data_IF_825916169861
#
_entry.id   IF_825916169861
#
_cell.length_a   1.000
_cell.length_b   1.000
_cell.length_c   1.000
_cell.angle_alpha   90.00
_cell.angle_beta   90.00
_cell.angle_gamma   90.00
#
_symmetry.space_group_name_H-M   'P 1'
#
loop_
_entity.id
_entity.type
_entity.pdbx_description
1 polymer ?
#
# COMPACT_ATOMS: atom_id res chain seq x y z
N UNK A 1 2.65 -2.72 -15.60
CA UNK A 1 3.60 -1.82 -14.41
C UNK A 1 3.77 -0.29 -14.97
N UNK A 2 3.79 0.70 -14.29
CA UNK A 2 3.98 1.91 -14.25
C UNK A 2 5.05 2.37 -15.02
N UNK A 3 5.10 3.40 -15.78
CA UNK A 3 6.46 4.06 -15.80
C UNK A 3 7.07 4.78 -14.88
N UNK A 4 8.33 5.77 -14.68
CA UNK A 4 8.90 6.59 -13.30
C UNK A 4 7.90 7.74 -13.66
N UNK A 5 7.65 7.98 -14.77
CA UNK A 5 6.89 9.45 -15.45
C UNK A 5 5.13 9.12 -14.15
N UNK A 6 4.96 8.11 -14.32
CA UNK A 6 3.40 7.65 -14.06
C UNK A 6 3.59 7.84 -12.88
N UNK A 7 4.68 6.91 -12.10
CA UNK A 7 4.73 7.31 -10.52
C UNK A 7 5.33 8.75 -9.95
N UNK A 8 5.74 9.67 -10.46
CA UNK A 8 6.29 10.81 -10.22
C UNK A 8 4.73 11.52 -10.34
N UNK A 9 4.09 11.46 -11.16
CA UNK A 9 2.66 12.14 -11.28
C UNK A 9 1.94 11.60 -10.38
N UNK A 10 1.52 10.55 -9.87
CA UNK A 10 0.69 10.13 -8.21
C UNK A 10 1.78 10.55 -7.16
N UNK A 11 2.27 10.55 -7.28
CA UNK A 11 3.41 11.44 -5.90
C UNK A 11 2.94 12.86 -6.06
N UNK A 12 3.54 13.50 -7.14
CA UNK A 12 2.83 14.61 -7.31
C UNK A 12 1.44 15.21 -6.55
N UNK A 13 0.56 13.81 -7.40
CA UNK A 13 -1.32 14.25 -7.28
C UNK A 13 -1.38 13.72 -5.66
N UNK A 14 -0.90 13.58 -5.33
CA UNK A 14 -0.77 12.98 -3.64
C UNK A 14 -0.51 14.20 -3.22
N UNK A 15 0.55 14.51 -2.93
CA UNK A 15 1.12 15.62 -2.45
C UNK A 15 0.50 17.39 -2.34
N UNK A 16 0.05 17.44 -3.94
CA UNK A 16 -0.69 18.45 -4.08
C UNK A 16 -2.52 18.18 -3.50
N UNK A 17 -2.68 16.90 -3.60
CA UNK A 17 -4.26 17.22 -2.97
C UNK A 17 -4.19 17.22 -1.33
N UNK A 18 -2.85 16.66 -0.79
CA UNK A 18 -3.16 17.00 0.94
C UNK A 18 -3.06 18.26 0.93
N UNK A 19 -1.84 19.03 0.10
CA UNK A 19 -2.00 20.53 0.52
C UNK A 19 -3.10 21.48 0.08
N UNK A 20 -3.13 21.02 -0.89
CA UNK A 20 -4.89 21.95 -1.06
C UNK A 20 -6.20 21.65 -0.24
N UNK A 21 -5.96 20.21 0.29
CA UNK A 21 -7.31 19.82 1.50
C UNK A 21 -6.76 20.74 2.40
N UNK A 22 -5.32 20.79 2.74
CA UNK A 22 -5.34 21.38 4.55
C UNK A 22 -5.36 23.07 4.04
N UNK A 23 -5.12 23.59 3.50
CA UNK A 23 -5.37 24.76 2.57
C UNK A 23 -6.54 25.24 2.75
N UNK A 24 -8.01 24.10 2.64
CA UNK A 24 -9.39 24.58 2.65
C UNK A 24 -9.61 24.86 1.27
N UNK A 25 -8.80 24.54 -0.08
CA UNK A 25 -9.12 24.60 -0.96
C UNK A 25 -9.85 23.13 -1.58
N UNK A 26 -10.34 23.37 -2.63
CA UNK A 26 -11.16 22.13 -3.26
C UNK A 26 -10.50 21.35 -4.23
N UNK A 27 -9.87 19.98 -3.78
CA UNK A 27 -8.99 19.28 -4.04
C UNK A 27 -10.00 18.55 -6.02
N UNK A 28 -9.65 18.85 -6.93
CA UNK A 28 -9.60 18.43 -7.88
C UNK A 28 -8.93 17.18 -8.59
N UNK A 29 -10.05 16.34 -8.99
CA UNK A 29 -9.36 14.59 -10.12
C UNK A 29 -9.01 15.34 -11.45
N UNK A 30 -7.38 14.94 -11.32
CA UNK A 30 -7.24 15.41 -12.66
C UNK A 30 -7.79 14.46 -13.99
N UNK A 31 -7.68 14.70 -15.37
CA UNK A 31 -7.96 13.66 -16.14
C UNK A 31 -6.66 12.74 -16.53
N UNK A 32 -6.30 11.79 -15.94
CA UNK A 32 -5.38 10.24 -16.10
C UNK A 32 -4.63 11.02 -17.47
N UNK A 33 -3.54 11.37 -17.33
CA UNK A 33 -2.59 11.42 -18.61
C UNK A 33 -2.00 10.42 -19.41
N UNK A 34 -2.54 8.89 -18.76
CA UNK A 34 -2.36 7.66 -19.17
C UNK A 34 -3.60 6.81 -18.71
N UNK A 35 -4.06 5.97 -19.79
CA UNK A 35 -4.98 5.33 -19.50
C UNK A 35 -4.67 4.11 -18.40
N UNK A 36 -3.28 3.67 -18.22
CA UNK A 36 -3.21 3.30 -16.86
C UNK A 36 -3.52 3.70 -15.86
N UNK A 37 -3.17 5.47 -15.42
CA UNK A 37 -3.53 6.13 -13.99
C UNK A 37 -5.14 6.19 -13.97
N UNK A 38 -5.93 5.66 -15.57
CA UNK A 38 -7.52 5.32 -15.42
C UNK A 38 -7.91 4.42 -14.55
N UNK A 39 -6.88 3.60 -14.33
CA UNK A 39 -7.47 1.94 -14.71
C UNK A 39 -8.06 1.96 -12.95
N UNK A 40 -8.73 0.90 -12.62
CA UNK A 40 -8.91 0.89 -11.31
C UNK A 40 -7.91 -0.08 -10.43
N UNK A 41 -7.33 0.72 -9.70
CA UNK A 41 -6.41 -0.44 -9.07
C UNK A 41 -6.25 -0.02 -7.68
N UNK A 42 -5.03 -1.04 -6.74
CA UNK A 42 -4.85 -0.58 -5.73
C UNK A 42 -4.39 0.02 -4.81
N UNK A 43 -4.01 1.24 -4.18
CA UNK A 43 -3.30 1.79 -3.49
C UNK A 43 -2.91 2.38 -2.34
N UNK A 44 -1.96 2.61 -2.01
CA UNK A 44 -1.57 3.40 -0.29
C UNK A 44 -0.71 4.56 -0.47
N UNK A 45 -0.50 5.47 0.31
CA UNK A 45 0.29 6.31 0.39
C UNK A 45 0.33 6.15 1.62
N UNK A 46 1.30 6.52 1.85
CA UNK A 46 2.54 6.55 3.08
C UNK A 46 3.27 8.11 3.43
N UNK A 47 3.10 8.46 4.42
CA UNK A 47 4.03 9.51 5.08
C UNK A 47 4.99 9.26 5.70
N UNK A 48 6.30 9.73 5.49
CA UNK A 48 7.45 9.64 6.40
C UNK A 48 7.63 11.10 7.19
N UNK A 49 8.37 11.18 8.24
CA UNK A 49 8.75 12.35 8.48
C UNK A 49 10.45 12.82 7.86
N UNK A 50 10.92 13.41 7.36
CA UNK A 50 12.53 13.85 6.70
C UNK A 50 12.87 14.33 7.80
N UNK A 51 14.64 14.16 8.05
CA UNK A 51 15.18 13.07 7.42
C UNK A 51 14.88 11.60 8.70
N UNK A 52 14.40 11.02 9.15
CA UNK A 52 14.08 10.30 10.11
C UNK A 52 13.69 9.23 9.64
N UNK A 53 13.01 9.40 8.77
CA UNK A 53 12.44 8.01 8.01
C UNK A 53 10.82 7.43 8.80
N UNK A 54 10.42 8.03 10.01
CA UNK A 54 9.42 7.92 10.88
C UNK A 54 8.28 7.74 10.14
N UNK A 55 7.21 6.88 10.34
CA UNK A 55 5.41 7.26 10.10
C UNK A 55 4.84 8.46 10.52
N UNK A 56 4.38 8.87 9.87
CA UNK A 56 3.79 10.10 10.04
C UNK A 56 1.67 9.87 10.06
N UNK A 57 1.87 8.83 8.80
CA UNK A 57 0.47 8.50 8.10
C UNK A 57 0.37 7.57 7.49
N UNK A 58 -0.31 6.33 7.11
CA UNK A 58 -0.24 5.55 5.88
C UNK A 58 -1.66 4.74 5.72
N UNK A 59 -2.78 5.38 4.63
CA UNK A 59 -3.89 5.01 4.53
C UNK A 59 -4.04 4.58 3.33
N UNK A 60 -5.04 3.18 2.79
CA UNK A 60 -4.36 2.66 1.02
C UNK A 60 -6.48 2.50 1.17
N UNK A 61 -6.37 2.09 -0.38
CA UNK A 61 -7.53 1.70 -0.56
C UNK A 61 -7.08 0.22 -1.22
N UNK A 62 -7.07 -1.02 -0.34
CA UNK A 62 -6.27 -1.92 -0.83
C UNK A 62 -7.00 -2.69 -2.54
N UNK A 63 -8.36 -2.45 -2.34
CA UNK A 63 -9.48 -2.94 -3.51
C UNK A 63 -9.34 -2.03 -4.80
N UNK A 64 -9.18 -3.00 -6.27
CA UNK A 64 -9.36 -1.76 -7.08
C UNK A 64 -11.54 -1.27 -7.48
N UNK A 65 -11.10 -0.93 -6.60
CA UNK A 65 -12.58 -0.20 -6.27
C UNK A 65 -12.84 1.52 -7.48
N UNK A 66 -11.78 2.18 -6.94
CA UNK A 66 -11.98 3.78 -7.92
C UNK A 66 -10.64 3.70 -8.82
N UNK A 67 -11.04 4.99 -9.81
CA UNK A 67 -9.87 4.71 -11.14
C UNK A 67 -8.06 4.96 -9.66
N UNK A 68 -7.06 4.89 -10.38
CA UNK A 68 -6.08 5.09 -9.46
C UNK A 68 -5.71 6.50 -9.14
N UNK A 69 -5.99 7.76 -9.48
CA UNK A 69 -6.08 9.09 -10.11
C UNK A 69 -6.80 9.43 -8.58
N UNK A 70 -8.06 8.72 -8.54
CA UNK A 70 -9.10 9.17 -8.03
C UNK A 70 -8.62 8.52 -6.16
N UNK A 71 -7.94 7.18 -6.64
CA UNK A 71 -7.73 6.77 -5.57
C UNK A 71 -6.38 7.33 -4.46
N UNK A 72 -5.51 7.72 -5.24
CA UNK A 72 -4.29 8.34 -5.14
C UNK A 72 -4.61 9.43 -3.94
N UNK A 73 -5.52 10.43 -4.12
CA UNK A 73 -6.28 11.15 -3.80
C UNK A 73 -7.11 11.59 -2.53
N UNK A 74 -7.62 10.32 -2.49
CA UNK A 74 -8.84 9.79 -1.24
C UNK A 74 -7.42 9.26 -0.45
N UNK A 75 -6.36 8.85 -0.63
CA UNK A 75 -5.45 7.62 0.70
C UNK A 75 -4.68 8.96 0.91
N UNK A 76 -4.32 9.74 -0.24
CA UNK A 76 -3.67 10.54 0.25
C UNK A 76 -3.60 11.98 1.89
N UNK A 77 -4.85 12.11 1.25
CA UNK A 77 -5.75 12.69 2.08
C UNK A 77 -6.27 12.17 3.39
N UNK A 78 -6.39 10.87 3.02
CA UNK A 78 -6.61 10.21 4.57
C UNK A 78 -5.96 9.26 5.34
N UNK A 79 -4.74 9.62 4.57
CA UNK A 79 -3.13 9.45 5.27
C UNK A 79 -3.01 10.80 6.01
N UNK A 80 -3.20 11.59 5.58
CA UNK A 80 -3.02 13.04 6.44
C UNK A 80 -3.85 13.47 7.39
N UNK A 81 -5.22 12.92 7.65
CA UNK A 81 -6.08 13.59 8.42
C UNK A 81 -7.32 12.31 9.05
N UNK A 82 -7.17 11.21 8.65
CA UNK A 82 -8.21 9.84 8.82
C UNK A 82 -6.96 8.89 9.66
N UNK A 83 -6.06 9.26 9.66
CA UNK A 83 -5.25 7.83 10.52
C UNK A 83 -5.12 7.89 12.43
N UNK A 84 -5.56 7.08 12.49
CA UNK A 84 -6.15 6.76 13.96
C UNK A 84 -5.05 6.77 14.99
N UNK A 85 -3.92 6.67 14.29
CA UNK A 85 -2.40 6.15 15.12
C UNK A 85 -1.71 8.04 15.02
N UNK A 86 -2.58 8.69 14.56
CA UNK A 86 -1.48 9.80 14.62
C UNK A 86 -2.76 11.16 14.53
N UNK A 87 -2.62 12.16 15.59
CA UNK A 87 -2.83 13.61 14.75
C UNK A 87 -2.99 13.94 13.75
N UNK A 88 -3.84 14.17 12.85
CA UNK A 88 -4.07 15.40 11.57
C UNK A 88 -2.85 16.09 11.24
N UNK A 89 -2.07 16.11 10.02
CA UNK A 89 -0.98 16.52 9.64
C UNK A 89 -1.24 18.20 9.46
N UNK A 90 -0.55 18.91 9.88
CA UNK A 90 -0.50 20.66 9.64
C UNK A 90 0.38 21.20 8.56
N UNK A 91 -0.09 21.93 7.58
CA UNK A 91 0.46 22.22 6.07
C UNK A 91 1.83 22.77 6.36
N UNK A 92 1.96 23.45 7.22
CA UNK A 92 3.62 23.74 7.51
C UNK A 92 4.16 22.47 7.48
N UNK A 93 4.36 20.50 8.14
CA UNK A 93 4.72 19.66 8.40
C UNK A 93 4.72 19.15 6.99
N UNK A 94 4.40 19.48 5.78
CA UNK A 94 4.84 19.18 4.73
C UNK A 94 6.35 19.88 4.05
N UNK A 95 6.67 20.58 4.63
CA UNK A 95 8.20 20.82 4.21
C UNK A 95 9.22 19.93 5.16
N UNK A 96 8.45 19.21 5.75
CA UNK A 96 9.42 17.42 6.28
C UNK A 96 8.85 16.65 6.16
N UNK A 97 7.92 16.53 5.10
CA UNK A 97 7.54 15.48 4.89
C UNK A 97 7.52 14.67 3.18
N UNK A 98 8.47 13.53 3.49
CA UNK A 98 8.23 12.56 2.25
C UNK A 98 7.04 11.92 1.59
N UNK A 99 6.98 11.66 0.95
CA UNK A 99 5.35 11.29 -0.15
C UNK A 99 5.90 9.84 -0.39
N UNK A 100 5.21 8.82 -0.22
CA UNK A 100 5.69 7.13 -0.93
C UNK A 100 4.03 7.33 -1.34
N UNK A 101 3.83 6.10 -3.02
CA UNK A 101 2.96 5.88 -3.22
C UNK A 101 3.06 4.15 -3.72
N UNK A 102 2.55 3.03 -3.11
CA UNK A 102 2.33 1.66 -3.14
C UNK A 102 1.24 1.71 -4.58
N UNK A 103 1.46 1.45 -5.18
CA UNK A 103 0.45 1.08 -6.71
C UNK A 103 0.18 -0.62 -6.22
N UNK A 104 -0.09 -1.01 -6.09
CA UNK A 104 -0.77 -2.33 -6.01
C UNK A 104 -1.37 -3.10 -7.48
N UNK A 105 -0.80 -4.46 -7.80
CA UNK A 105 -1.42 -5.16 -8.89
C UNK A 105 -2.87 -5.73 -8.66
N UNK A 106 -3.26 -6.08 -9.53
CA UNK A 106 -4.82 -7.05 -9.57
C UNK A 106 -4.25 -7.85 -8.33
N UNK A 107 -5.32 -8.34 -7.72
CA UNK A 107 -4.65 -9.73 -6.56
C UNK A 107 -5.55 -10.83 -7.71
N UNK A 108 -4.19 -11.92 -7.15
CA UNK A 108 -4.55 -13.52 -8.07
C UNK A 108 -4.70 -14.16 -7.46
N UNK A 109 -5.74 -15.13 -7.62
CA UNK A 109 -5.78 -16.09 -6.37
C UNK A 109 -4.40 -17.68 -6.28
N UNK A 110 -4.09 -17.53 -5.17
CA UNK A 110 -2.72 -19.11 -5.26
C UNK A 110 -3.31 -19.87 -5.04
N UNK A 111 -3.84 -20.94 -6.19
CA UNK A 111 -4.56 -22.08 -6.53
C UNK A 111 -3.18 -23.20 -5.52
N UNK A 112 -3.99 -24.33 -4.86
CA UNK A 112 -2.84 -24.97 -4.45
C UNK A 112 -3.82 -26.19 -3.68
N UNK A 113 -3.19 -27.37 -3.59
CA UNK A 113 -4.44 -28.31 -3.37
C UNK A 113 -4.01 -29.41 -1.86
N UNK A 114 -2.65 -28.63 -1.45
CA UNK A 114 -2.21 -28.84 0.27
C UNK A 114 -1.54 -27.63 0.66
N UNK A 115 -2.70 -26.69 1.59
CA UNK A 115 -2.44 -26.13 2.46
C UNK A 115 -0.45 -25.69 3.09
N UNK A 116 0.02 -27.00 3.69
CA UNK A 116 0.53 -27.00 3.85
C UNK A 116 2.19 -26.71 3.05
N UNK A 117 1.55 -27.00 1.31
CA UNK A 117 2.99 -26.34 0.03
C UNK A 117 2.38 -25.02 0.31
N UNK A 118 2.02 -24.12 0.46
CA UNK A 118 1.27 -22.80 0.21
C UNK A 118 2.32 -21.66 0.38
N UNK A 119 3.06 -22.12 1.81
CA UNK A 119 4.30 -21.56 2.23
C UNK A 119 5.39 -21.38 0.81
N UNK A 120 5.39 -22.81 0.32
CA UNK A 120 6.51 -22.86 -0.96
C UNK A 120 6.29 -21.77 -2.18
N UNK A 121 4.88 -21.18 -2.33
CA UNK A 121 4.35 -20.38 -3.39
C UNK A 121 4.42 -18.73 -3.28
N UNK A 122 5.10 -18.49 -1.83
CA UNK A 122 5.42 -16.93 -1.59
C UNK A 122 6.51 -16.64 -1.17
N UNK A 123 6.61 -15.46 -1.76
CA UNK A 123 8.30 -14.41 -1.90
C UNK A 123 7.88 -13.66 -1.28
N UNK A 124 8.57 -13.66 -0.01
CA UNK A 124 8.97 -12.79 0.96
C UNK A 124 9.56 -11.47 0.32
N UNK A 125 9.22 -9.98 0.48
CA UNK A 125 9.41 -8.65 -0.01
C UNK A 125 8.53 -8.57 -1.60
N UNK A 126 8.09 -9.46 -2.38
CA UNK A 126 7.81 -9.52 -3.68
C UNK A 126 6.04 -9.60 -3.36
N UNK A 127 5.62 -10.92 -2.59
CA UNK A 127 4.32 -10.79 -2.47
C UNK A 127 3.66 -10.21 -1.13
N UNK A 128 2.61 -9.18 -1.37
CA UNK A 128 1.49 -9.14 -0.12
C UNK A 128 0.87 -9.93 -0.31
N UNK A 129 -0.24 -10.32 0.45
CA UNK A 129 -1.11 -11.63 0.64
C UNK A 129 -2.53 -10.90 1.23
N UNK A 130 -3.51 -11.69 0.43
CA UNK A 130 -4.79 -11.09 0.94
C UNK A 130 -5.47 -12.79 1.03
N UNK A 131 -5.95 -13.07 2.29
CA UNK A 131 -6.95 -13.97 2.87
C UNK A 131 -8.49 -13.27 2.84
N UNK A 132 -9.33 -14.53 2.34
CA UNK A 132 -10.70 -14.53 2.39
C UNK A 132 -11.58 -15.74 3.08
N UNK A 133 -11.85 -15.52 3.83
CA UNK A 133 -13.13 -16.88 5.10
C UNK A 133 -14.26 -16.31 5.07
N UNK A 134 -15.21 -16.89 4.84
CA UNK A 134 -16.90 -16.30 5.66
C UNK A 134 -16.58 -15.37 6.48
N UNK A 135 -16.82 -14.19 4.96
CA UNK A 135 -17.21 -12.85 5.26
C UNK A 135 -15.90 -12.46 6.08
N UNK A 136 -14.74 -13.11 6.54
CA UNK A 136 -13.43 -12.34 7.22
C UNK A 136 -12.78 -12.07 5.79
N UNK A 137 -11.94 -10.86 6.29
CA UNK A 137 -10.64 -10.63 4.86
C UNK A 137 -10.08 -9.58 6.00
N UNK A 138 -8.19 -10.43 5.37
CA UNK A 138 -7.25 -9.65 5.62
C UNK A 138 -5.95 -9.43 5.04
N UNK A 139 -5.43 -8.48 4.88
CA UNK A 139 -4.39 -7.47 4.21
C UNK A 139 -3.00 -7.55 4.96
N UNK A 140 -1.97 -8.27 4.27
CA UNK A 140 -0.31 -7.34 4.46
C UNK A 140 -0.12 -7.22 3.17
N UNK A 141 0.93 -5.79 3.10
CA UNK A 141 1.84 -5.56 1.96
C UNK A 141 3.01 -6.37 2.43
N UNK A 142 3.70 -6.76 1.38
CA UNK A 142 5.07 -7.18 0.62
C UNK A 142 5.82 -6.60 1.52
N UNK A 143 6.19 -5.48 2.58
CA UNK A 143 7.34 -5.01 3.06
C UNK A 143 7.07 -5.44 4.48
N UNK A 144 5.51 -5.73 5.05
CA UNK A 144 5.54 -6.19 6.18
C UNK A 144 6.47 -7.55 6.92
N UNK A 145 6.37 -8.71 6.47
CA UNK A 145 7.30 -9.65 6.36
C UNK A 145 8.46 -9.39 6.31
N UNK A 146 9.29 -8.16 5.24
CA UNK A 146 10.52 -8.08 5.67
C UNK A 146 11.07 -7.15 6.63
N UNK A 147 10.24 -6.16 7.13
CA UNK A 147 10.15 -5.88 8.34
C UNK A 147 10.18 -6.07 10.08
N UNK A 148 9.77 -7.58 9.79
CA UNK A 148 9.16 -8.08 11.30
C UNK A 148 10.44 -9.39 10.62
N UNK A 149 10.71 -9.57 9.63
CA UNK A 149 11.94 -10.85 9.64
C UNK A 149 11.00 -12.16 9.21
N UNK A 150 9.80 -12.12 9.04
CA UNK A 150 8.48 -13.45 9.09
C UNK A 150 9.34 -14.34 7.88
N UNK A 151 9.06 -15.76 8.43
CA UNK A 151 9.04 -16.73 7.23
C UNK A 151 7.31 -16.94 6.53
N UNK A 152 7.67 -17.38 5.48
CA UNK A 152 6.11 -17.27 4.65
C UNK A 152 5.04 -17.74 5.61
N UNK A 153 5.13 -19.42 6.22
CA UNK A 153 4.69 -19.86 7.65
C UNK A 153 3.98 -18.57 8.30
N UNK A 154 5.28 -17.69 8.90
CA UNK A 154 4.57 -16.92 10.08
C UNK A 154 3.87 -15.38 9.56
N UNK A 155 3.97 -15.09 8.07
CA UNK A 155 3.05 -14.47 7.01
C UNK A 155 1.86 -14.71 7.64
N UNK A 156 1.53 -16.30 7.05
CA UNK A 156 0.22 -16.84 6.89
C UNK A 156 -0.30 -16.89 7.95
N UNK A 157 0.19 -17.28 9.07
CA UNK A 157 -0.14 -16.65 10.97
C UNK A 157 -0.64 -15.51 10.53
N UNK A 158 0.19 -14.57 10.16
CA UNK A 158 0.07 -12.91 10.50
C UNK A 158 -1.40 -12.51 9.84
N UNK A 159 -1.31 -13.32 8.69
CA UNK A 159 -2.33 -12.55 7.74
C UNK A 159 -3.76 -13.53 8.38
N UNK A 160 -3.64 -14.35 8.76
CA UNK A 160 -4.85 -14.77 9.51
C UNK A 160 -5.27 -14.49 10.75
N UNK A 161 -4.81 -13.94 11.55
CA UNK A 161 -4.64 -12.95 12.75
C UNK A 161 -5.51 -11.34 12.43
N UNK A 162 -4.63 -11.01 11.00
CA UNK A 162 -5.31 -9.58 10.56
C UNK A 162 -6.66 -9.53 10.13
N UNK A 163 -7.07 -10.84 9.57
CA UNK A 163 -8.73 -11.36 9.06
C UNK A 163 -9.33 -11.47 10.86
N UNK A 164 -8.89 -11.42 11.59
CA UNK A 164 -9.95 -11.78 12.69
C UNK A 164 -9.99 -13.32 12.88
N UNK A 165 -9.27 -13.99 12.30
CA UNK A 165 -9.14 -15.58 12.23
C UNK A 165 -8.20 -16.48 13.30
N UNK A 166 -8.52 -17.28 13.88
CA UNK A 166 -6.93 -18.29 14.26
C UNK A 166 -5.98 -18.02 13.43
N UNK A 167 -5.13 -18.01 14.02
CA UNK A 167 -3.76 -18.06 13.40
C UNK A 167 -3.37 -19.32 12.82
N UNK A 168 -3.61 -20.90 12.63
CA UNK A 168 -3.43 -21.37 12.19
C UNK A 168 -4.67 -21.74 11.03
N UNK A 169 -5.52 -20.94 10.78
CA UNK A 169 -6.79 -20.85 9.59
C UNK A 169 -6.00 -20.95 8.44
N UNK A 170 -4.99 -20.53 7.97
CA UNK A 170 -4.85 -20.76 6.63
C UNK A 170 -4.35 -22.37 6.57
N UNK A 171 -4.20 -22.84 7.43
CA UNK A 171 -4.12 -24.57 7.32
C UNK A 171 -5.31 -25.64 7.12
N UNK A 172 -6.36 -25.36 7.56
CA UNK A 172 -7.77 -25.52 6.97
C UNK A 172 -7.85 -25.87 5.41
N UNK A 173 -7.92 -25.38 4.38
CA UNK A 173 -7.47 -25.18 3.17
C UNK A 173 -9.25 -24.54 3.06
N UNK A 174 -9.77 -23.81 3.93
CA UNK A 174 -11.16 -23.28 3.72
C UNK A 174 -11.01 -21.56 3.51
N UNK A 175 -9.40 -21.18 3.57
CA UNK A 175 -9.50 -19.72 2.81
C UNK A 175 -9.29 -19.48 1.21
N UNK A 176 -9.44 -18.70 0.86
CA UNK A 176 -8.77 -18.29 -0.38
C UNK A 176 -7.88 -17.36 -0.19
N UNK A 177 -6.48 -17.56 -0.16
CA UNK A 177 -5.66 -16.51 -0.48
C UNK A 177 -4.96 -16.28 -2.03
N UNK A 178 -4.76 -14.71 -1.49
CA UNK A 178 -4.23 -14.50 -3.08
C UNK A 178 -3.20 -13.27 -2.45
N UNK A 179 -2.68 -13.28 -3.99
CA UNK A 179 -1.25 -12.56 -3.79
C UNK A 179 -1.31 -11.29 -4.88
N UNK A 180 -0.34 -10.48 -4.39
CA UNK A 180 -0.29 -9.45 -5.44
C UNK A 180 0.87 -8.56 -4.98
N UNK A 181 1.80 -7.78 -6.04
CA UNK A 181 2.68 -6.79 -5.64
C UNK A 181 2.40 -5.48 -5.73
N UNK A 182 3.26 -4.83 -4.97
CA UNK A 182 3.11 -3.21 -5.05
C UNK A 182 4.66 -2.82 -5.86
N UNK A 183 4.36 -1.96 -6.77
CA UNK A 183 5.24 -0.68 -7.17
C UNK A 183 5.14 0.41 -6.46
N UNK A 184 6.27 0.48 -6.08
CA UNK A 184 6.57 2.17 -4.96
C UNK A 184 7.00 3.08 -5.41
N UNK A 185 6.68 4.32 -5.25
CA UNK A 185 7.06 5.41 -5.78
C UNK A 185 7.42 6.16 -4.53
N UNK A 186 8.58 6.97 -4.42
CA UNK A 186 8.75 7.46 -3.35
C UNK A 186 9.66 8.63 -3.53
N UNK A 187 9.66 10.17 -2.85
CA UNK A 187 10.16 11.06 -2.88
C UNK A 187 11.62 11.12 -1.60
N UNK A 188 12.52 11.24 -2.39
CA UNK A 188 14.26 10.97 -2.10
C UNK A 188 14.16 12.18 -0.66
N UNK A 189 13.51 13.44 -0.96
CA UNK A 189 13.45 14.40 -0.14
C UNK A 189 11.95 14.75 -0.35
N UNK A 190 11.68 15.93 0.94
CA UNK A 190 10.50 17.06 0.78
C UNK A 190 10.13 17.52 -0.49
N UNK A 191 9.19 17.19 -1.88
CA UNK A 191 9.06 18.03 -3.11
C UNK A 191 10.33 17.30 -3.84
N UNK A 192 11.36 17.01 -3.46
CA UNK A 192 12.66 15.89 -4.21
C UNK A 192 12.16 15.28 -5.32
N UNK A 193 13.29 14.78 -6.10
CA UNK A 193 13.46 13.65 -6.96
C UNK A 193 12.14 12.82 -6.50
N UNK A 194 11.92 11.69 -7.21
CA UNK A 194 11.00 10.92 -7.33
C UNK A 194 11.35 9.50 -8.21
N UNK A 195 11.92 8.08 -6.90
CA UNK A 195 12.53 7.14 -7.36
C UNK A 195 11.12 5.92 -7.64
N UNK A 196 11.61 5.21 -8.11
CA UNK A 196 10.74 3.82 -7.67
C UNK A 196 11.95 2.86 -6.64
N UNK A 197 11.35 2.62 -5.66
CA UNK A 197 11.86 1.77 -4.64
C UNK A 197 11.27 0.36 -4.91
N UNK A 198 12.60 -0.53 -4.87
CA UNK A 198 12.68 -1.42 -5.12
C UNK A 198 12.89 -2.31 -3.32
N UNK A 199 11.72 -3.47 -3.23
CA UNK A 199 11.63 -3.79 -1.54
C UNK A 199 12.48 -5.70 -1.89
N UNK A 200 14.27 -4.92 -0.94
CA UNK A 200 15.01 -5.76 -0.93
C UNK A 200 14.62 -5.98 0.48
N UNK A 201 14.82 -7.78 0.42
CA UNK A 201 14.62 -8.45 1.68
C UNK A 201 15.96 -7.97 2.53
N UNK A 202 16.03 -7.38 3.80
CA UNK A 202 17.09 -7.44 4.61
C UNK A 202 18.04 -8.37 4.60
N UNK A 203 19.16 -8.42 3.98
CA UNK A 203 19.94 -9.54 4.81
C UNK A 203 20.15 -10.03 6.41
#
# INVERSE_FOLDING_TARGET
>A
MLTIDEGEFLVRLARKSIEEHLSGRRVESPTPPSERLGEKRGVFVTLYRYPSKELRGCIGLPYPTHRLVDAVIHAAISSATADPRFPPVRLKEMDEIVIEVSVLTKPEEIKYDDPKKLPEKIVIGRDGLIIEAGGFSGLLLPQVPVEYNWSPEEYLMHLSLKAGLPSTYWLTGRARIYRFTAQIFAEKTPRGEVVEEKLTPKR
#
